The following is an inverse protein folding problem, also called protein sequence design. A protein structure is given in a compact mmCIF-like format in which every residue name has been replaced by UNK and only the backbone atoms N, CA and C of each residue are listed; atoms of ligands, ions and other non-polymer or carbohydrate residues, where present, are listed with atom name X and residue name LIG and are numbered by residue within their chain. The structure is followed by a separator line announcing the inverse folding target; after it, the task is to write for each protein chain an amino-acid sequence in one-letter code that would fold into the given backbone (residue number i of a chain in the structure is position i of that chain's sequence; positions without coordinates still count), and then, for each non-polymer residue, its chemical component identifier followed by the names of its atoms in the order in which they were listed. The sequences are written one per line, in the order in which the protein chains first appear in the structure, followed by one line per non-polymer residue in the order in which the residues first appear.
data_IF_899167496772
#
_entry.id   IF_899167496772
#
_cell.length_a   1.000
_cell.length_b   1.000
_cell.length_c   1.000
_cell.angle_alpha   90.00
_cell.angle_beta   90.00
_cell.angle_gamma   90.00
#
_symmetry.space_group_name_H-M   'P 1'
#
loop_
_entity.id
_entity.type
_entity.pdbx_description
1 polymer ?
#
# COMPACT_ATOMS: atom_id res chain seq x y z
N UNK A 1 -22.86 14.16 17.87
CA UNK A 1 -21.30 13.31 18.49
C UNK A 1 -20.82 13.68 19.83
N UNK A 2 -20.54 12.76 20.43
CA UNK A 2 -19.39 12.76 21.73
C UNK A 2 -18.54 13.41 21.20
N UNK A 3 -17.46 14.01 22.18
CA UNK A 3 -16.38 14.96 21.59
C UNK A 3 -15.44 14.22 21.22
N UNK A 4 -15.29 12.47 22.27
CA UNK A 4 -14.22 11.34 21.68
C UNK A 4 -14.55 10.95 19.95
N UNK A 5 -15.00 10.73 19.43
CA UNK A 5 -15.87 10.76 18.42
C UNK A 5 -15.11 11.31 17.39
N UNK A 6 -15.53 12.86 17.59
CA UNK A 6 -14.70 13.85 16.97
C UNK A 6 -13.44 14.03 16.82
N UNK A 7 -12.77 13.84 18.07
CA UNK A 7 -11.36 14.24 17.95
C UNK A 7 -10.36 12.41 17.19
N UNK A 8 -11.65 11.36 17.07
CA UNK A 8 -10.90 10.26 16.24
C UNK A 8 -10.98 10.64 14.91
N UNK A 9 -12.04 11.50 14.94
CA UNK A 9 -11.70 11.76 13.30
C UNK A 9 -11.16 12.92 13.00
N UNK A 10 -10.73 13.67 13.62
CA UNK A 10 -9.84 14.67 13.16
C UNK A 10 -8.22 13.88 13.53
N UNK A 11 -7.98 12.73 14.52
CA UNK A 11 -6.73 11.86 14.45
C UNK A 11 -6.88 11.10 13.29
N UNK A 12 -7.82 10.45 12.85
CA UNK A 12 -7.57 9.68 11.64
C UNK A 12 -7.15 10.76 10.19
N UNK A 13 -7.55 11.58 9.85
CA UNK A 13 -7.52 13.01 9.24
C UNK A 13 -6.16 13.21 8.96
N UNK A 14 -5.82 13.33 10.16
CA UNK A 14 -4.26 13.58 10.51
C UNK A 14 -3.09 12.77 9.90
N UNK A 15 -3.71 11.59 10.60
CA UNK A 15 -2.95 10.44 9.66
C UNK A 15 -2.65 10.44 8.23
N UNK A 16 -3.58 10.56 8.03
CA UNK A 16 -4.13 10.79 6.14
C UNK A 16 -3.24 11.97 5.87
N UNK A 17 -3.07 13.28 6.54
CA UNK A 17 -2.49 14.09 6.07
C UNK A 17 -0.87 13.68 6.19
N UNK A 18 -0.85 13.21 7.59
CA UNK A 18 0.94 13.11 8.00
C UNK A 18 1.15 12.24 6.79
N UNK A 19 0.28 11.22 6.34
CA UNK A 19 1.15 9.85 5.28
C UNK A 19 1.26 10.18 4.18
N UNK A 20 0.38 11.43 3.25
CA UNK A 20 0.48 12.35 2.39
C UNK A 20 1.79 13.34 2.67
N UNK A 21 2.10 13.58 3.49
CA UNK A 21 3.51 14.23 4.30
C UNK A 21 4.73 13.55 3.64
N UNK A 22 4.84 12.10 4.17
CA UNK A 22 5.84 11.24 3.93
C UNK A 22 5.61 10.45 2.37
N UNK A 23 4.91 10.17 1.81
CA UNK A 23 4.72 9.55 0.68
C UNK A 23 4.65 10.31 -0.14
N UNK A 24 4.85 11.25 -0.78
CA UNK A 24 4.72 12.48 -1.77
C UNK A 24 6.00 12.00 -2.22
N UNK A 25 7.62 11.15 -1.92
CA UNK A 25 8.45 11.50 -2.00
C UNK A 25 8.23 10.47 -2.98
N UNK A 26 7.52 8.83 -3.20
CA UNK A 26 7.67 8.36 -4.07
C UNK A 26 7.27 8.37 -5.66
N UNK A 27 6.24 9.59 -5.42
CA UNK A 27 6.12 9.36 -7.23
C UNK A 27 6.56 10.98 -7.53
N UNK A 28 7.23 11.79 -6.70
CA UNK A 28 7.74 12.82 -6.68
C UNK A 28 9.35 13.06 -7.22
N UNK A 29 10.11 12.11 -6.69
CA UNK A 29 11.39 12.14 -6.47
C UNK A 29 12.12 12.18 -7.92
N UNK A 30 11.29 10.57 -8.80
CA UNK A 30 12.16 10.91 -9.95
C UNK A 30 11.96 11.14 -10.75
N UNK A 31 10.49 12.10 -11.48
CA UNK A 31 10.02 13.19 -11.80
C UNK A 31 10.60 14.39 -11.98
N UNK A 32 10.69 14.69 -10.65
CA UNK A 32 11.56 16.20 -10.47
C UNK A 32 12.81 15.38 -10.92
N UNK A 33 13.96 14.58 -10.45
CA UNK A 33 15.20 14.33 -10.68
C UNK A 33 15.48 14.66 -11.84
N UNK A 34 14.36 13.66 -12.96
CA UNK A 34 14.43 13.34 -14.44
C UNK A 34 14.76 14.56 -14.83
N UNK A 35 14.10 15.83 -14.37
CA UNK A 35 13.55 17.22 -14.80
C UNK A 35 12.77 17.23 -16.15
N UNK A 36 11.69 15.97 -15.40
CA UNK A 36 10.55 15.68 -16.59
C UNK A 36 9.23 17.21 -16.05
N UNK A 37 9.25 16.99 -14.75
CA UNK A 37 8.13 18.12 -14.33
C UNK A 37 9.31 19.06 -13.44
N UNK A 38 8.70 20.81 -13.41
CA UNK A 38 9.34 21.03 -12.30
C UNK A 38 8.74 20.75 -11.15
N UNK A 39 9.50 20.78 -9.98
CA UNK A 39 9.29 20.20 -8.22
C UNK A 39 7.55 21.09 -8.10
N UNK A 40 7.11 22.15 -8.28
CA UNK A 40 5.81 22.60 -8.25
C UNK A 40 4.87 21.92 -8.62
N UNK A 41 4.51 21.76 -10.03
CA UNK A 41 4.34 21.01 -10.82
C UNK A 41 3.77 19.49 -10.39
N UNK A 42 5.07 18.55 -9.79
CA UNK A 42 5.02 17.28 -9.48
C UNK A 42 4.32 16.95 -8.45
N UNK A 43 4.45 18.25 -7.33
CA UNK A 43 3.68 18.42 -6.39
C UNK A 43 1.90 18.29 -6.43
N UNK A 44 1.74 19.75 -7.17
CA UNK A 44 0.47 20.01 -7.59
C UNK A 44 -0.48 18.42 -8.21
N UNK A 45 0.30 17.44 -9.73
CA UNK A 45 -0.19 16.91 -10.04
C UNK A 45 -0.56 15.42 -9.01
N UNK A 46 0.42 15.31 -8.77
CA UNK A 46 0.53 13.91 -7.64
C UNK A 46 -0.63 14.17 -6.43
N UNK A 47 -0.53 15.52 -5.79
CA UNK A 47 -1.89 15.53 -4.74
C UNK A 47 -3.19 15.59 -5.55
N UNK A 48 -3.73 16.19 -6.86
CA UNK A 48 -4.26 15.47 -7.38
C UNK A 48 -4.78 14.40 -7.65
N UNK A 49 -3.44 13.68 -8.05
CA UNK A 49 -3.94 11.98 -8.29
C UNK A 49 -4.36 11.45 -7.12
N UNK A 50 -3.18 11.49 -5.60
CA UNK A 50 -3.48 11.06 -4.50
C UNK A 50 -4.96 11.46 -4.20
N UNK A 51 -5.61 12.41 -4.17
CA UNK A 51 -7.05 13.08 -3.77
C UNK A 51 -8.16 12.22 -5.05
N UNK A 52 -7.50 11.98 -6.00
CA UNK A 52 -8.59 11.25 -7.03
C UNK A 52 -8.56 9.93 -6.65
N UNK A 53 -7.77 9.40 -6.25
CA UNK A 53 -7.28 8.12 -5.65
C UNK A 53 -8.12 6.85 -5.33
N UNK A 54 -8.96 7.50 -4.24
CA UNK A 54 -9.52 6.74 -3.27
C UNK A 54 -11.20 6.62 -3.81
N UNK A 55 -11.43 7.28 -5.34
CA UNK A 55 -12.33 7.35 -6.04
C UNK A 55 -12.68 6.14 -7.10
N UNK A 56 -10.79 5.39 -7.31
CA UNK A 56 -10.73 4.74 -8.73
C UNK A 56 -10.75 3.41 -8.34
N UNK A 57 -10.57 2.92 -6.85
CA UNK A 57 -10.40 1.62 -6.76
C UNK A 57 -11.27 1.45 -5.60
N UNK A 58 -11.21 -0.11 -5.70
CA UNK A 58 -12.37 -0.11 -4.29
C UNK A 58 -12.21 0.37 -2.60
N UNK A 59 -13.38 0.49 -2.11
CA UNK A 59 -13.28 0.40 -0.77
C UNK A 59 -12.55 -1.16 -0.25
N UNK A 60 -12.25 -1.81 -0.66
CA UNK A 60 -11.51 -2.75 0.02
C UNK A 60 -10.58 -3.17 1.20
N UNK A 61 -10.21 -2.00 1.14
CA UNK A 61 -8.61 -1.33 2.13
C UNK A 61 -9.56 -1.02 3.47
N UNK A 62 -10.53 -0.13 3.23
CA UNK A 62 -11.13 0.64 4.23
C UNK A 62 -11.86 -0.36 5.34
N UNK A 63 -12.10 -1.72 4.22
CA UNK A 63 -13.20 -2.99 5.11
C UNK A 63 -12.18 -3.55 5.85
N UNK A 64 -11.07 -3.83 5.23
CA UNK A 64 -9.85 -4.96 5.51
C UNK A 64 -9.31 -3.87 7.07
N UNK A 65 -9.27 -2.49 7.15
CA UNK A 65 -8.91 -1.79 7.94
C UNK A 65 -9.95 -1.61 9.51
N UNK A 66 -11.26 -1.35 8.99
CA UNK A 66 -12.33 -1.44 9.68
C UNK A 66 -13.13 -2.53 9.97
N UNK A 67 -12.77 -3.76 10.00
CA UNK A 67 -13.09 -4.96 9.73
C UNK A 67 -12.28 -6.28 10.42
N UNK A 68 -10.91 -6.05 10.00
CA UNK A 68 -10.53 -7.27 10.02
C UNK A 68 -9.17 -7.61 10.91
N UNK A 69 -8.46 -6.49 11.79
CA UNK A 69 -7.62 -6.27 12.42
C UNK A 69 -7.59 -6.79 13.62
N UNK A 70 -8.75 -6.12 14.17
CA UNK A 70 -9.37 -6.19 15.56
C UNK A 70 -10.38 -6.81 15.79
N UNK A 71 -11.04 -6.99 16.83
CA UNK A 71 -12.51 -7.69 16.81
C UNK A 71 -13.31 -6.30 17.29
N UNK A 72 -14.82 -6.10 16.92
CA UNK A 72 -15.39 -5.35 17.02
C UNK A 72 -15.72 -4.73 18.58
N UNK A 73 -15.51 -5.97 19.34
CA UNK A 73 -15.23 -5.73 21.06
C UNK A 73 -14.31 -5.02 21.31
N UNK A 74 -13.12 -4.87 20.68
CA UNK A 74 -11.72 -4.32 20.82
C UNK A 74 -12.01 -2.78 19.94
N UNK A 75 -13.06 -2.79 18.95
CA UNK A 75 -12.96 -1.38 17.83
C UNK A 75 -13.82 -0.25 18.89
N UNK A 76 -13.14 0.32 19.84
CA UNK A 76 -13.69 1.33 20.67
C UNK A 76 -13.13 2.32 20.45
N UNK A 77 -14.28 3.59 20.21
CA UNK A 77 -13.66 4.92 20.29
C UNK A 77 -11.84 5.39 21.03
N UNK A 78 -12.34 4.88 22.27
CA UNK A 78 -11.21 5.30 22.89
C UNK A 78 -9.92 4.50 21.99
N UNK A 79 -9.79 2.95 21.94
CA UNK A 79 -8.73 2.72 21.27
C UNK A 79 -8.33 3.15 19.75
N UNK A 80 -9.63 3.72 19.22
CA UNK A 80 -9.17 4.36 17.62
C UNK A 80 -8.15 5.69 18.07
N UNK A 81 -8.67 6.17 19.25
CA UNK A 81 -8.01 7.74 19.67
C UNK A 81 -6.45 7.45 20.08
N UNK A 82 -6.38 6.15 20.62
CA UNK A 82 -5.05 5.91 20.81
C UNK A 82 -4.34 5.37 19.71
N UNK A 83 -4.39 4.36 18.99
CA UNK A 83 -3.95 3.84 17.92
C UNK A 83 -3.67 4.85 17.15
N UNK A 84 -4.25 6.01 16.81
CA UNK A 84 -4.49 6.86 15.52
C UNK A 84 -2.99 7.89 16.46
N UNK A 85 -3.18 8.03 17.51
CA UNK A 85 -2.53 9.03 18.03
C UNK A 85 -0.83 8.44 18.32
N UNK A 86 -0.91 7.05 18.39
CA UNK A 86 0.53 6.48 18.39
C UNK A 86 0.74 6.56 16.74
N UNK A 87 0.64 5.64 16.21
CA UNK A 87 0.76 5.99 14.28
C UNK A 87 0.93 7.45 14.30
N UNK A 88 0.55 8.88 14.25
CA UNK A 88 0.59 10.02 14.04
C UNK A 88 2.24 10.54 14.29
N UNK A 89 2.13 10.02 15.50
CA UNK A 89 3.42 10.42 16.67
C UNK A 89 4.99 9.28 15.78
N UNK A 90 4.62 8.06 15.12
CA UNK A 90 5.39 7.35 15.12
C UNK A 90 5.76 7.93 13.31
N UNK A 91 4.88 8.16 12.69
CA UNK A 91 4.83 8.34 11.08
C UNK A 91 5.35 9.48 10.95
N UNK A 92 4.77 10.87 11.86
CA UNK A 92 5.61 12.05 11.68
C UNK A 92 6.97 12.46 12.25
N UNK A 93 7.40 12.18 13.14
CA UNK A 93 8.69 12.20 13.95
C UNK A 93 9.70 10.96 12.65
N UNK A 94 9.22 10.20 11.76
CA UNK A 94 9.85 9.33 11.23
C UNK A 94 10.14 10.48 9.86
N UNK A 95 9.00 10.71 9.47
CA UNK A 95 9.26 11.88 8.45
C UNK A 95 9.80 13.18 8.71
N UNK A 96 10.22 13.38 9.51
CA UNK A 96 10.81 14.53 10.03
C UNK A 96 12.06 14.16 10.35
N UNK A 97 12.33 13.38 10.38
CA UNK A 97 14.06 12.63 10.28
C UNK A 97 14.61 12.14 8.90
N UNK A 98 13.49 12.16 8.21
CA UNK A 98 13.33 11.64 6.56
C UNK A 98 13.80 10.83 6.73
N UNK A 99 13.07 9.83 7.21
CA UNK A 99 13.16 7.82 7.01
C UNK A 99 12.12 7.45 6.93
N UNK A 100 11.85 7.23 5.69
CA UNK A 100 10.63 6.71 4.39
C UNK A 100 10.22 5.17 5.38
N UNK A 101 8.94 5.01 6.54
CA UNK A 101 8.44 4.29 7.03
C UNK A 101 6.84 3.69 6.03
N UNK A 102 6.35 3.11 6.68
CA UNK A 102 4.94 2.63 5.90
C UNK A 102 4.22 2.95 7.41
N UNK A 103 2.73 4.09 6.88
CA UNK A 103 1.99 4.10 7.57
C UNK A 103 0.73 3.00 8.16
N UNK A 104 0.69 2.61 6.63
CA UNK A 104 -0.16 1.27 7.16
C UNK A 104 0.15 0.83 8.34
N UNK A 105 1.98 0.20 8.56
CA UNK A 105 2.12 -0.37 9.16
C UNK A 105 1.85 0.27 10.73
N UNK A 106 2.07 1.39 10.92
CA UNK A 106 2.30 2.07 12.08
C UNK A 106 0.57 2.35 12.50
N UNK A 107 -0.02 2.44 11.56
CA UNK A 107 -1.48 2.14 11.71
C UNK A 107 -1.93 0.93 12.40
N UNK A 108 -1.71 -0.29 11.86
CA UNK A 108 -2.15 -1.60 12.29
C UNK A 108 -1.40 -2.01 13.20
N UNK A 109 -0.31 -1.53 13.53
CA UNK A 109 0.19 -1.99 15.27
C UNK A 109 -0.03 -1.26 16.21
N UNK A 110 -0.47 0.29 15.63
CA UNK A 110 -1.41 0.83 16.71
C UNK A 110 -2.46 0.21 17.12
N UNK A 111 -3.41 0.11 16.65
CA UNK A 111 -4.78 -0.95 16.36
C UNK A 111 -4.79 -2.22 17.40
N UNK A 112 -3.36 -2.95 16.68
CA UNK A 112 -3.15 -4.65 17.31
C UNK A 112 -3.39 -3.93 19.02
N UNK A 113 -2.21 -2.87 19.34
CA UNK A 113 -1.56 -2.49 20.57
C UNK A 113 -2.52 -1.82 21.64
N UNK A 114 -3.64 -1.06 20.99
CA UNK A 114 -4.59 -0.46 21.63
C UNK A 114 -6.22 -1.93 22.24
N UNK A 115 -6.26 -2.26 20.56
CA UNK A 115 -7.18 -3.36 20.87
C UNK A 115 -6.55 -4.48 21.75
N UNK A 116 -5.05 -4.63 21.82
CA UNK A 116 -4.94 -5.80 22.81
C UNK A 116 -4.45 -4.98 24.52
N UNK A 117 -4.16 -3.87 24.17
CA UNK A 117 -4.43 -2.88 25.92
C UNK A 117 -6.05 -3.21 26.59
N UNK A 118 -6.77 -2.82 25.17
CA UNK A 118 -8.15 -2.35 25.88
C UNK A 118 -8.70 -4.47 26.43
N UNK A 119 -8.39 -5.22 25.69
CA UNK A 119 -9.19 -6.64 25.68
C UNK A 119 -8.43 -7.50 25.84
N UNK A 120 -7.06 -7.46 26.06
CA UNK A 120 -5.74 -8.60 25.63
C UNK A 120 -5.73 -9.54 24.26
N UNK A 121 -5.05 -10.87 23.93
CA UNK A 121 -4.67 -10.89 23.24
C UNK A 121 -6.16 -11.58 21.83
N UNK A 122 -7.15 -12.02 22.87
CA UNK A 122 -8.23 -12.04 22.31
C UNK A 122 -8.96 -10.71 21.20
N UNK A 123 -8.08 -10.10 21.15
CA UNK A 123 -8.57 -8.12 20.42
C UNK A 123 -8.20 -8.93 18.83
N UNK A 124 -7.49 -9.85 18.67
CA UNK A 124 -6.42 -9.95 17.24
C UNK A 124 -6.85 -11.06 17.02
N UNK A 125 -7.33 -10.44 15.36
CA UNK A 125 -8.22 -11.93 14.45
C UNK A 125 -6.87 -12.68 13.91
N UNK A 126 -7.00 -14.20 14.38
CA UNK A 126 -5.51 -15.12 13.86
C UNK A 126 -6.44 -15.50 12.52
N UNK A 127 -5.38 -15.81 11.82
CA UNK A 127 -6.03 -16.45 10.68
C UNK A 127 -6.34 -17.87 11.33
N UNK A 128 -6.90 -18.77 10.73
CA UNK A 128 -7.47 -20.35 10.55
C UNK A 128 -6.36 -21.17 10.06
N UNK A 129 -6.50 -22.38 10.87
CA UNK A 129 -5.12 -22.93 10.36
C UNK A 129 -5.29 -23.33 9.05
N UNK A 130 -6.50 -23.87 8.07
CA UNK A 130 -7.00 -24.09 7.04
C UNK A 130 -6.08 -23.18 6.21
N UNK A 131 -6.52 -21.35 6.81
CA UNK A 131 -5.99 -21.03 5.96
C UNK A 131 -4.15 -20.91 5.45
N UNK A 132 -3.56 -20.97 6.98
CA UNK A 132 -2.39 -20.88 7.41
C UNK A 132 -1.59 -22.27 6.32
N UNK A 133 -2.45 -23.60 6.06
CA UNK A 133 -2.02 -24.49 5.41
C UNK A 133 -1.96 -24.21 4.06
N UNK A 134 -3.43 -23.58 3.39
CA UNK A 134 -3.07 -23.21 2.12
C UNK A 134 -2.32 -22.24 1.37
N UNK A 135 -2.22 -21.31 2.49
CA UNK A 135 -0.71 -20.52 2.36
C UNK A 135 0.11 -20.83 1.75
N UNK A 136 0.77 -21.86 3.32
CA UNK A 136 2.28 -22.58 2.41
C UNK A 136 1.96 -23.52 1.55
N UNK A 137 0.86 -24.18 1.46
CA UNK A 137 1.06 -25.43 0.79
C UNK A 137 1.58 -24.77 -0.84
N UNK A 138 0.33 -23.80 -0.88
CA UNK A 138 0.38 -23.32 -2.51
C UNK A 138 1.37 -22.53 -2.47
N UNK A 139 2.55 -21.94 -1.38
CA UNK A 139 3.57 -21.24 -1.87
C UNK A 139 4.72 -22.22 -2.45
N UNK A 140 4.38 -23.17 -2.12
CA UNK A 140 5.46 -24.26 -2.14
C UNK A 140 5.17 -25.06 -3.78
N UNK A 141 3.67 -25.35 -4.01
CA UNK A 141 3.37 -25.30 -5.54
C UNK A 141 4.26 -24.16 -6.37
N UNK A 142 3.68 -22.69 -6.00
CA UNK A 142 4.21 -21.63 -6.71
C UNK A 142 5.99 -21.54 -6.84
N UNK A 143 6.76 -22.02 -6.29
CA UNK A 143 7.94 -22.07 -5.97
C UNK A 143 8.81 -23.55 -6.83
N UNK A 144 8.23 -24.41 -6.80
CA UNK A 144 8.56 -25.66 -7.63
C UNK A 144 7.90 -25.26 -9.31
N UNK A 145 6.78 -24.83 -9.46
CA UNK A 145 6.86 -24.38 -10.56
C UNK A 145 7.54 -22.81 -11.16
N UNK A 146 7.48 -22.11 -10.53
CA UNK A 146 8.56 -20.87 -10.66
C UNK A 146 9.78 -21.41 -10.85
N UNK A 147 10.36 -22.11 -10.21
CA UNK A 147 11.91 -23.01 -10.00
C UNK A 147 12.11 -23.93 -11.40
N UNK A 148 11.13 -24.73 -11.50
CA UNK A 148 10.98 -25.28 -13.05
C UNK A 148 11.21 -24.03 -14.21
N UNK A 149 9.47 -23.39 -14.52
CA UNK A 149 10.41 -22.54 -15.61
C UNK A 149 11.36 -21.92 -15.81
N UNK A 150 12.06 -21.25 -14.88
CA UNK A 150 12.82 -20.21 -14.89
C UNK A 150 14.48 -20.79 -15.10
N UNK A 151 14.41 -22.26 -14.73
CA UNK A 151 15.67 -23.44 -15.21
C UNK A 151 15.20 -23.95 -16.16
N UNK A 152 14.10 -23.86 -17.43
CA UNK A 152 14.39 -24.18 -18.00
C UNK A 152 14.60 -23.09 -19.67
N UNK A 153 14.13 -22.03 -19.21
CA UNK A 153 14.90 -20.64 -19.53
C UNK A 153 15.93 -21.00 -19.54
N UNK A 154 16.87 -20.50 -18.21
CA UNK A 154 18.06 -20.26 -17.86
C UNK A 154 19.07 -21.31 -18.98
N UNK A 155 18.37 -22.60 -18.73
CA UNK A 155 19.15 -23.46 -19.71
C UNK A 155 18.99 -23.07 -21.43
N UNK A 156 17.52 -23.15 -22.05
CA UNK A 156 17.39 -22.46 -23.19
C UNK A 156 18.35 -21.23 -23.66
N UNK A 157 18.87 -20.31 -22.68
CA UNK A 157 19.36 -19.17 -23.08
C UNK A 157 21.38 -19.17 -22.50
N UNK A 158 21.37 -20.49 -22.64
CA UNK A 158 23.31 -20.79 -21.74
C UNK A 158 23.35 -19.91 -20.79
N UNK A 159 22.24 -19.46 -19.68
CA UNK A 159 22.30 -18.83 -18.50
C UNK A 159 23.15 -19.71 -17.45
N UNK A 160 22.71 -19.35 -16.08
CA UNK A 160 23.32 -20.15 -14.56
C UNK A 160 21.80 -20.44 -14.06
N UNK A 161 21.66 -21.81 -14.47
CA UNK A 161 20.74 -22.67 -14.00
C UNK A 161 20.29 -22.68 -12.63
N UNK A 162 21.27 -22.91 -11.81
CA UNK A 162 21.41 -22.49 -9.94
C UNK A 162 20.64 -20.77 -9.78
N UNK A 163 20.84 -19.84 -10.77
CA UNK A 163 20.59 -18.43 -10.02
C UNK A 163 19.34 -19.15 -10.91
N UNK A 164 19.18 -19.27 -11.73
CA UNK A 164 17.52 -19.33 -12.26
C UNK A 164 16.33 -19.68 -12.01
N UNK A 165 17.04 -21.16 -11.12
CA UNK A 165 15.83 -22.25 -10.10
C UNK A 165 15.75 -21.58 -9.14
N UNK A 166 16.67 -20.73 -8.56
CA UNK A 166 16.45 -19.84 -7.05
C UNK A 166 15.67 -18.90 -7.18
N UNK A 167 16.12 -18.18 -8.01
CA UNK A 167 15.12 -16.96 -8.65
C UNK A 167 13.59 -17.04 -9.01
N UNK A 168 14.04 -18.28 -9.00
CA UNK A 168 12.37 -18.70 -10.06
C UNK A 168 10.99 -19.35 -8.57
N UNK A 169 12.14 -20.04 -7.66
CA UNK A 169 11.56 -20.34 -6.50
C UNK A 169 11.04 -19.36 -5.75
N UNK A 170 11.46 -18.38 -5.56
CA UNK A 170 11.14 -17.54 -5.04
C UNK A 170 9.89 -16.44 -5.43
N UNK A 171 10.06 -16.22 -6.80
CA UNK A 171 9.23 -15.15 -7.56
C UNK A 171 7.93 -16.35 -7.36
N UNK A 172 8.16 -17.66 -7.83
CA UNK A 172 6.80 -18.58 -8.16
C UNK A 172 6.26 -18.53 -6.70
N UNK A 173 6.67 -18.54 -5.71
CA UNK A 173 5.81 -18.46 -4.42
C UNK A 173 5.05 -17.14 -4.13
N UNK A 174 6.17 -16.41 -4.79
CA UNK A 174 5.21 -15.00 -4.35
C UNK A 174 4.09 -14.16 -5.39
N UNK A 175 4.04 -14.72 -6.96
CA UNK A 175 3.56 -14.90 -7.76
C UNK A 175 1.89 -15.42 -7.57
N UNK A 176 2.25 -17.13 -7.27
CA UNK A 176 0.88 -17.92 -6.95
C UNK A 176 0.13 -17.57 -6.35
N UNK A 177 0.06 -16.83 -4.86
CA UNK A 177 -0.72 -16.30 -3.68
C UNK A 177 -1.46 -15.55 -4.35
N UNK A 178 -1.12 -14.44 -4.84
CA UNK A 178 -2.32 -13.23 -5.77
C UNK A 178 -3.13 -13.52 -6.64
N UNK A 179 -2.91 -15.09 -7.57
CA UNK A 179 -2.96 -15.53 -8.68
C UNK A 179 -4.33 -16.13 -8.10
N UNK A 180 -3.85 -16.88 -7.27
CA UNK A 180 -5.51 -17.96 -6.72
C UNK A 180 -6.28 -16.85 -5.64
N UNK A 181 -5.97 -15.77 -5.30
CA UNK A 181 -6.58 -15.08 -5.01
C UNK A 181 -7.45 -14.45 -5.43
N UNK A 182 -7.12 -13.69 -6.52
CA UNK A 182 -7.63 -13.03 -7.59
C UNK A 182 -8.92 -14.54 -8.52
N UNK A 183 -8.40 -15.75 -8.50
CA UNK A 183 -9.10 -16.73 -9.00
C UNK A 183 -10.21 -17.06 -8.01
N UNK A 184 -10.20 -16.71 -6.82
CA UNK A 184 -11.20 -17.29 -5.56
C UNK A 184 -11.03 -18.23 -5.19
N UNK A 185 -9.72 -19.07 -5.17
CA UNK A 185 -9.57 -20.25 -4.85
C UNK A 185 -9.11 -20.31 -3.72
N UNK A 186 -8.56 -19.22 -2.86
CA UNK A 186 -8.07 -18.89 -1.46
C UNK A 186 -8.66 -17.25 -1.24
N UNK A 187 -9.17 -17.31 -0.02
CA UNK A 187 -9.54 -16.06 0.74
C UNK A 187 -8.99 -15.92 2.17
N UNK A 188 -8.06 -14.58 1.74
CA UNK A 188 -7.07 -14.25 2.41
C UNK A 188 -7.55 -13.28 3.17
N UNK A 189 -7.78 -12.95 4.07
CA UNK A 189 -8.21 -11.70 4.48
C UNK A 189 -7.56 -11.24 6.04
N UNK A 190 -7.83 -9.79 6.44
CA UNK A 190 -7.22 -9.50 7.57
C UNK A 190 -5.60 -9.69 8.08
N UNK A 191 -5.07 -9.66 8.90
CA UNK A 191 -3.67 -9.88 9.64
C UNK A 191 -2.92 -10.25 8.18
N UNK A 192 -3.60 -11.68 8.28
CA UNK A 192 -2.25 -12.86 6.93
C UNK A 192 -1.89 -11.55 6.16
N UNK A 193 -3.16 -11.55 5.24
CA UNK A 193 -3.61 -10.30 3.92
C UNK A 193 -1.81 -9.56 4.38
N UNK A 194 -1.96 -8.71 5.76
CA UNK A 194 -1.07 -7.58 5.37
C UNK A 194 0.51 -8.06 5.81
N UNK A 195 0.82 -9.33 6.47
CA UNK A 195 1.78 -9.68 6.45
C UNK A 195 2.21 -10.43 5.01
N UNK A 196 1.77 -10.98 4.44
CA UNK A 196 2.25 -11.70 3.17
C UNK A 196 2.22 -10.48 2.07
N UNK A 197 1.65 -9.43 2.21
CA UNK A 197 1.77 -8.41 1.06
C UNK A 197 3.14 -8.06 1.35
N UNK A 198 3.39 -7.53 2.34
CA UNK A 198 4.68 -6.77 3.14
C UNK A 198 5.93 -7.66 1.78
N UNK A 199 5.62 -9.16 1.80
CA UNK A 199 7.35 -9.55 1.17
C UNK A 199 6.94 -10.00 -0.37
N UNK A 200 5.26 -10.31 -0.92
CA UNK A 200 5.03 -10.38 -2.11
C UNK A 200 4.90 -8.89 -2.65
N UNK A 201 4.49 -8.10 -2.65
CA UNK A 201 4.79 -6.93 -3.41
C UNK A 201 6.59 -6.26 -3.94
N UNK A 202 7.30 -6.56 -2.87
CA UNK A 202 8.36 -5.89 -3.55
C UNK A 202 8.52 -7.36 -4.76
N UNK A 203 8.66 -8.61 -4.41
CA UNK A 203 8.45 -9.82 -5.52
C UNK A 203 8.10 -9.43 -6.77
N UNK A 204 6.73 -9.30 -6.52
CA UNK A 204 5.91 -8.80 -7.80
C UNK A 204 6.34 -7.27 -8.56
N UNK A 205 6.73 -6.67 -8.09
CA UNK A 205 7.59 -5.33 -8.35
C UNK A 205 8.83 -5.08 -9.38
N UNK A 206 9.63 -5.97 -8.46
CA UNK A 206 10.50 -6.41 -9.50
C UNK A 206 10.83 -7.45 -10.30
N UNK A 207 9.61 -8.60 -10.11
CA UNK A 207 9.47 -9.23 -11.45
C UNK A 207 8.77 -8.59 -12.59
N UNK A 208 7.72 -7.96 -12.37
CA UNK A 208 7.36 -7.06 -13.60
C UNK A 208 7.95 -5.55 -14.15
N UNK A 209 8.95 -4.98 -12.99
CA UNK A 209 9.81 -3.84 -13.80
C UNK A 209 11.09 -4.96 -14.36
N UNK A 210 11.49 -6.24 -14.65
CA UNK A 210 12.67 -7.00 -15.12
C UNK A 210 11.91 -7.12 -16.30
N UNK A 211 10.39 -8.12 -16.50
CA UNK A 211 9.62 -8.35 -17.43
C UNK A 211 9.69 -6.63 -18.45
N UNK A 212 9.36 -6.01 -18.13
CA UNK A 212 9.11 -4.61 -17.95
C UNK A 212 10.42 -4.22 -19.03
N UNK A 213 11.28 -4.05 -18.73
CA UNK A 213 12.62 -3.81 -19.32
C UNK A 213 13.15 -4.48 -20.03
N UNK A 214 12.47 -5.78 -20.27
CA UNK A 214 12.97 -6.73 -21.30
C UNK A 214 12.22 -6.25 -22.50
N UNK A 215 11.12 -6.26 -22.57
CA UNK A 215 10.10 -5.73 -23.54
C UNK A 215 10.55 -4.19 -24.31
N UNK A 216 10.46 -3.53 -23.31
CA UNK A 216 11.08 -2.11 -23.70
C UNK A 216 12.42 -1.94 -24.52
N UNK A 217 13.29 -3.17 -23.68
CA UNK A 217 15.04 -2.85 -24.76
C UNK A 217 14.50 -3.44 -25.76
N UNK A 218 13.52 -4.48 -26.03
CA UNK A 218 13.60 -5.54 -27.46
C UNK A 218 12.75 -4.66 -28.14
N UNK A 219 12.07 -3.78 -28.35
CA UNK A 219 10.83 -2.71 -28.63
C UNK A 219 11.98 -1.13 -29.15
N UNK A 220 12.95 -0.93 -28.29
CA UNK A 220 13.54 0.21 -28.66
C UNK A 220 15.23 -0.27 -28.91
N UNK A 221 15.61 -1.56 -29.11
CA UNK A 221 17.03 -1.43 -29.98
C UNK A 221 17.03 -1.27 -31.15
N UNK A 222 16.39 -0.75 -31.85
CA UNK A 222 17.05 0.63 -33.00
C UNK A 222 16.66 1.90 -33.10
N UNK A 223 16.42 2.29 -31.85
CA UNK A 223 15.56 3.65 -32.12
C UNK A 223 16.76 4.55 -31.57
N UNK A 224 16.67 5.71 -32.36
CA UNK A 224 17.36 6.88 -32.34
C UNK A 224 17.49 7.49 -30.94
N UNK A 225 18.31 7.84 -30.08
CA UNK A 225 18.35 8.23 -28.45
C UNK A 225 17.62 9.67 -28.43
N UNK A 226 17.32 10.25 -29.22
CA UNK A 226 16.43 11.73 -29.41
C UNK A 226 14.74 11.26 -29.32
N UNK A 227 14.32 10.41 -30.14
CA UNK A 227 13.03 10.05 -30.10
C UNK A 227 13.09 8.95 -29.17
N UNK A 228 14.12 8.73 -28.70
CA UNK A 228 13.60 7.96 -26.96
C UNK A 228 13.11 8.68 -26.23
N UNK A 229 13.73 9.94 -25.92
CA UNK A 229 13.95 10.63 -25.20
C UNK A 229 12.24 11.15 -24.83
N UNK A 230 12.10 11.57 -25.97
CA UNK A 230 11.01 12.50 -26.10
C UNK A 230 9.46 11.08 -25.78
N UNK A 231 9.66 10.14 -26.06
CA UNK A 231 8.64 9.59 -26.30
C UNK A 231 8.71 8.63 -24.75
N UNK A 232 9.52 8.88 -24.22
CA UNK A 232 9.96 8.28 -22.58
C UNK A 232 9.21 9.57 -21.27
N UNK A 233 9.56 10.27 -21.70
CA UNK A 233 9.44 11.95 -20.61
C UNK A 233 8.39 11.63 -20.41
N UNK A 234 7.54 11.40 -21.55
CA UNK A 234 5.60 11.59 -20.93
C UNK A 234 4.95 10.67 -20.21
N UNK A 235 5.78 9.34 -20.95
CA UNK A 235 5.18 8.25 -19.96
C UNK A 235 6.00 7.78 -19.09
N UNK A 236 6.63 7.98 -18.75
CA UNK A 236 7.54 8.04 -17.07
C UNK A 236 6.52 8.86 -16.62
N UNK A 237 6.20 10.43 -16.73
CA UNK A 237 5.51 11.30 -15.89
C UNK A 237 3.77 10.71 -15.66
N UNK A 238 3.62 10.31 -16.67
CA UNK A 238 2.31 9.30 -17.02
C UNK A 238 2.38 8.14 -15.48
N UNK A 239 3.42 7.56 -15.77
CA UNK A 239 3.52 6.49 -14.91
C UNK A 239 4.07 6.91 -13.25
N UNK A 240 4.34 8.15 -12.88
CA UNK A 240 4.23 8.77 -11.87
C UNK A 240 3.17 9.00 -10.83
N UNK A 241 2.23 9.84 -12.47
CA UNK A 241 0.95 9.72 -12.19
C UNK A 241 -0.20 8.75 -11.83
N UNK A 242 -0.25 7.92 -12.37
CA UNK A 242 -0.63 6.18 -11.90
C UNK A 242 -0.30 5.88 -10.85
N UNK A 243 0.66 6.11 -10.46
CA UNK A 243 1.46 5.60 -9.23
C UNK A 243 1.04 6.65 -7.85
N UNK A 244 0.75 7.42 -8.11
CA UNK A 244 0.32 8.57 -7.08
C UNK A 244 -0.93 8.21 -7.02
N UNK A 245 -1.93 7.70 -8.07
CA UNK A 245 -3.29 7.75 -7.86
C UNK A 245 -3.57 5.91 -7.35
N UNK A 246 -2.59 5.21 -7.66
CA UNK A 246 -2.31 3.58 -6.91
C UNK A 246 -2.26 4.48 -5.69
N UNK A 247 -1.23 5.25 -5.13
CA UNK A 247 -1.10 5.03 -3.61
C UNK A 247 -2.24 5.83 -3.02
N UNK A 248 -3.31 6.99 -3.49
CA UNK A 248 -4.02 7.62 -3.17
C UNK A 248 -5.02 6.65 -3.10
N UNK A 249 -5.09 5.95 -3.80
CA UNK A 249 -6.45 4.93 -4.01
C UNK A 249 -6.10 3.82 -2.44
N UNK A 250 -5.02 3.05 -2.50
CA UNK A 250 -4.63 2.33 -1.36
C UNK A 250 -4.89 3.16 0.07
N UNK A 251 -3.43 4.15 0.25
CA UNK A 251 -3.57 4.61 1.59
C UNK A 251 -4.30 5.90 1.87
N UNK A 252 -5.10 6.26 0.52
CA UNK A 252 -6.29 7.47 1.51
C UNK A 252 -7.46 6.56 1.96
N UNK A 253 -7.48 5.25 1.37
CA UNK A 253 -8.48 4.78 2.61
C UNK A 253 -8.38 3.89 4.13
N UNK A 254 -7.04 4.27 4.22
CA UNK A 254 -6.83 4.39 5.75
C UNK A 254 -7.71 4.84 7.15
N UNK A 255 -7.44 6.18 6.61
CA UNK A 255 -8.72 7.09 7.33
C UNK A 255 -10.11 6.86 7.11
N UNK A 256 -10.38 6.18 6.00
CA UNK A 256 -12.01 6.10 5.58
C UNK A 256 -12.36 4.61 6.40
N UNK A 257 -11.73 3.87 6.33
CA UNK A 257 -11.81 2.62 7.10
C UNK A 257 -11.98 2.46 8.99
N UNK A 258 -10.56 3.76 9.52
CA UNK A 258 -10.66 4.26 10.86
C UNK A 258 -12.13 5.00 11.02
N UNK A 259 -12.40 5.87 10.44
CA UNK A 259 -13.64 6.76 10.80
C UNK A 259 -14.92 5.95 10.70
N UNK A 260 -14.69 4.99 9.32
CA UNK A 260 -15.98 4.47 9.40
C UNK A 260 -16.03 3.44 10.55
N UNK A 261 -15.53 3.08 10.85
CA UNK A 261 -14.99 2.09 12.18
C UNK A 261 -15.65 2.49 13.52
N UNK A 262 -14.93 3.79 13.66
CA UNK A 262 -15.96 4.64 14.93
C UNK A 262 -17.21 5.07 14.25
N UNK A 263 -17.37 5.11 13.57
CA UNK A 263 -19.04 5.94 13.27
C UNK A 263 -19.82 4.45 13.04
N UNK A 264 -19.51 3.07 13.12
CA UNK A 264 -20.00 2.07 13.77
C UNK A 264 -19.98 1.87 14.67
N UNK A 265 -18.53 1.54 15.47
CA UNK A 265 -18.64 1.06 16.77
C UNK A 265 -19.20 2.15 17.91
N UNK A 266 -19.40 3.52 17.85
CA UNK A 266 -20.54 4.55 18.40
C UNK A 266 -21.89 4.39 17.76
N UNK A 267 -22.18 3.41 17.54
CA UNK A 267 -23.60 3.34 17.32
C UNK A 267 -24.42 4.49 16.33
N UNK A 268 -23.94 5.10 15.51
CA UNK A 268 -24.33 5.88 14.45
C UNK A 268 -24.39 5.49 13.32
N UNK A 269 -23.32 4.29 12.82
CA UNK A 269 -23.68 3.88 11.21
C UNK A 269 -24.17 2.09 12.05
N UNK A 270 -24.95 1.22 11.52
CA UNK A 270 -25.27 0.13 11.70
C UNK A 270 -24.88 -1.22 11.34
N UNK A 271 -24.27 -0.82 10.02
CA UNK A 271 -23.52 -1.44 8.91
C UNK A 271 -22.35 -0.69 8.60
N UNK A 272 -21.30 -1.70 8.18
CA UNK A 272 -20.15 -0.93 7.33
C UNK A 272 -20.37 -0.35 6.25
N UNK A 273 -20.58 0.53 6.36
CA UNK A 273 -21.14 0.93 4.73
C UNK A 273 -20.37 2.77 4.90
N UNK A 274 -19.28 2.79 3.53
CA UNK A 274 -18.90 3.70 3.57
C UNK A 274 -19.30 5.07 3.39
N UNK A 275 -19.61 5.83 3.96
CA UNK A 275 -20.25 7.35 3.29
C UNK A 275 -19.67 7.87 2.55
N UNK A 276 -20.12 8.63 1.16
CA UNK A 276 -19.08 9.29 0.41
C UNK A 276 -18.27 10.62 1.16
N UNK A 277 -19.02 11.38 1.79
CA UNK A 277 -18.32 12.66 2.96
C UNK A 277 -17.16 11.97 3.47
N UNK A 278 -16.98 10.93 4.06
CA UNK A 278 -15.53 10.34 4.77
C UNK A 278 -14.38 9.91 3.58
N UNK A 279 -14.89 9.42 2.48
CA UNK A 279 -14.37 9.37 1.68
C UNK A 279 -13.59 10.64 0.98
N UNK A 280 -14.34 11.80 1.09
CA UNK A 280 -14.11 13.11 0.12
C UNK A 280 -13.15 14.02 1.69
N UNK A 281 -13.46 13.89 2.78
CA UNK A 281 -12.88 14.47 3.88
C UNK A 281 -11.57 14.06 3.47
N UNK A 282 -11.46 12.62 3.47
CA UNK A 282 -9.84 11.44 3.77
C UNK A 282 -9.26 11.90 2.38
N UNK A 283 -9.65 12.25 1.57
CA UNK A 283 -8.98 12.46 0.19
C UNK A 283 -8.19 13.74 -0.09
N UNK A 284 -9.44 14.39 0.72
CA UNK A 284 -8.73 16.34 0.88
C UNK A 284 -7.52 16.05 1.71
N UNK A 285 -7.66 15.32 3.21
CA UNK A 285 -6.76 15.19 3.70
C UNK A 285 -5.04 14.48 3.36
N UNK A 286 -5.34 13.48 2.49
CA UNK A 286 -4.29 12.95 1.67
C UNK A 286 -3.31 13.92 0.56
N UNK A 287 -4.69 14.46 0.66
CA UNK A 287 -3.86 15.31 -0.88
C UNK A 287 -3.32 16.59 -0.40
N UNK A 288 -3.83 17.08 0.85
CA UNK A 288 -3.47 18.41 1.33
C UNK A 288 -1.63 18.18 2.30
N UNK A 289 -1.97 16.73 2.66
CA UNK A 289 -0.36 15.97 3.04
C UNK A 289 0.67 16.44 1.83
N UNK A 290 0.14 15.82 0.82
CA UNK A 290 1.29 15.61 -0.40
C UNK A 290 1.78 17.41 -0.81
N UNK A 291 0.92 18.24 -0.62
CA UNK A 291 1.16 19.52 -1.24
C UNK A 291 2.43 20.13 0.29
N UNK A 292 2.35 20.11 1.37
CA UNK A 292 2.77 20.24 2.09
C UNK A 292 4.30 19.52 2.50
N UNK A 293 4.76 18.10 2.21
CA UNK A 293 5.29 17.19 2.35
C UNK A 293 6.41 16.70 1.66
N UNK A 294 7.02 15.38 1.34
CA UNK A 294 7.77 14.74 0.75
C UNK A 294 9.11 15.43 0.82
N UNK A 295 9.14 16.81 0.37
CA UNK A 295 10.58 17.53 0.34
C UNK A 295 12.07 17.03 1.53
N UNK A 296 11.67 16.91 2.96
CA UNK A 296 12.70 16.28 3.33
C UNK A 296 12.74 14.61 3.54
N UNK A 297 12.13 13.93 2.73
CA UNK A 297 12.46 12.28 2.47
C UNK A 297 13.02 12.38 0.79
N UNK A 298 12.08 13.29 -0.05
CA UNK A 298 13.07 13.44 -1.47
C UNK A 298 14.46 13.90 -1.41
N UNK A 299 14.72 15.12 -0.40
CA UNK A 299 16.43 14.83 -0.36
C UNK A 299 17.08 14.57 0.23
N UNK A 300 16.86 13.35 0.83
CA UNK A 300 17.71 12.33 1.26
C UNK A 300 17.80 10.70 0.74
N UNK A 301 16.97 10.74 -0.42
CA UNK A 301 16.63 9.80 -1.55
C UNK A 301 17.53 10.03 -2.56
#
# INVERSE_FOLDING_TARGET
MEPIILFGIILALGLNFVNGLNDASHSIATVVATNALSPIKAVFYTAICNMIGPFVLSTAVAVTIGTTIITQSALTPLSIVVAMGAAIVLVFVATRMGIPISSSHAMVGGLLGAGIGAIGFSAVILPSAETLFQVFFYAIIGAILGALILAIISAAFEGDIRFGTLVGAVCGAGIIIPILMIASVIQIHGLLAIVLFIFISPLLGMAGAFLFNILVSHLIKHSRQNRTKRVFQPLHVLACLMQATAHGANDGQHAVGVITALLVSSGILLTFEVPLWVILISALAIGLGTCFGGWQVVNKM
#
